data_IF_932668716725
#
_entry.id   IF_932668716725
#
_cell.length_a   1.000
_cell.length_b   1.000
_cell.length_c   1.000
_cell.angle_alpha   90.00
_cell.angle_beta   90.00
_cell.angle_gamma   90.00
#
_symmetry.space_group_name_H-M   'P 1'
#
loop_
_entity.id
_entity.type
_entity.pdbx_description
1 polymer ?
#
# COMPACT_ATOMS: atom_id res chain seq x y z
N UNK A 1 23.13 -14.29 -19.49
CA UNK A 1 23.23 -12.85 -19.28
C UNK A 1 22.01 -12.55 -17.85
N UNK A 2 22.64 -11.74 -16.95
CA UNK A 2 21.56 -11.47 -15.89
C UNK A 2 20.50 -10.91 -16.35
N UNK A 3 19.37 -11.35 -16.31
CA UNK A 3 17.96 -9.67 -16.72
C UNK A 3 17.90 -8.84 -15.40
N UNK A 4 18.29 -7.52 -15.81
CA UNK A 4 17.89 -6.37 -14.80
C UNK A 4 17.11 -5.55 -14.76
N UNK A 5 15.82 -5.81 -14.26
CA UNK A 5 14.31 -5.30 -14.10
C UNK A 5 14.14 -4.00 -14.08
N UNK A 6 13.61 -3.49 -15.02
CA UNK A 6 13.50 -2.16 -15.82
C UNK A 6 11.78 -1.68 -14.44
N UNK A 7 10.98 -2.26 -14.31
CA UNK A 7 9.84 -1.95 -13.61
C UNK A 7 9.01 -0.99 -14.70
N UNK A 8 8.74 -0.29 -14.59
CA UNK A 8 7.76 1.19 -15.17
C UNK A 8 8.57 2.20 -16.26
N UNK A 9 8.22 2.34 -17.43
CA UNK A 9 8.41 3.49 -18.66
C UNK A 9 8.36 4.79 -17.77
N UNK A 10 8.88 5.87 -18.51
CA UNK A 10 9.44 6.99 -18.31
C UNK A 10 10.14 8.01 -17.85
N UNK A 11 10.40 8.89 -17.96
CA UNK A 11 11.14 9.91 -18.02
C UNK A 11 11.38 11.27 -17.15
N UNK A 12 9.84 11.47 -16.59
CA UNK A 12 9.59 12.69 -15.23
C UNK A 12 10.11 11.74 -14.03
N UNK A 13 9.47 12.46 -12.77
CA UNK A 13 9.64 12.51 -11.42
C UNK A 13 8.37 11.29 -11.49
N UNK A 14 7.32 11.38 -11.80
CA UNK A 14 6.87 10.30 -11.61
C UNK A 14 6.80 9.56 -12.15
N UNK A 15 7.36 9.11 -13.00
CA UNK A 15 7.79 7.53 -13.82
C UNK A 15 9.03 7.29 -12.79
N UNK A 16 10.10 7.50 -11.97
CA UNK A 16 11.17 7.36 -11.26
C UNK A 16 10.47 6.97 -10.15
N UNK A 17 9.38 7.80 -9.22
CA UNK A 17 8.64 7.35 -8.21
C UNK A 17 8.06 6.03 -8.48
N UNK A 18 7.50 5.95 -9.61
CA UNK A 18 6.56 4.51 -9.64
C UNK A 18 7.46 3.67 -9.80
N UNK A 19 8.95 4.25 -10.50
CA UNK A 19 9.53 2.46 -10.12
C UNK A 19 10.28 2.50 -9.01
N UNK A 20 10.39 3.31 -8.38
CA UNK A 20 11.24 3.14 -6.97
C UNK A 20 10.18 2.80 -5.91
N UNK A 21 9.13 2.55 -6.06
CA UNK A 21 7.84 2.01 -5.41
C UNK A 21 7.59 0.69 -5.20
N UNK A 22 7.89 0.37 -7.51
CA UNK A 22 7.98 -1.20 -7.16
C UNK A 22 9.29 -1.90 -6.88
N UNK A 23 10.54 -1.28 -6.92
CA UNK A 23 11.61 -1.80 -6.38
C UNK A 23 11.67 -2.11 -5.13
N UNK A 24 10.61 -1.40 -3.92
CA UNK A 24 11.04 -1.26 -3.32
C UNK A 24 11.93 -0.45 -2.00
N UNK A 25 12.40 0.25 -3.29
CA UNK A 25 13.83 1.69 -2.69
C UNK A 25 13.13 2.53 -1.69
N UNK A 26 12.32 2.49 -0.90
CA UNK A 26 11.67 3.23 -0.13
C UNK A 26 12.02 3.87 1.20
N UNK A 27 12.52 5.10 1.32
CA UNK A 27 13.08 5.93 2.62
C UNK A 27 12.07 5.79 3.75
N UNK A 28 12.31 5.63 4.92
CA UNK A 28 12.08 5.45 6.03
C UNK A 28 11.75 6.76 6.41
N UNK A 29 10.48 7.74 6.96
CA UNK A 29 10.21 8.66 7.25
C UNK A 29 9.87 8.49 8.85
N UNK A 30 9.56 7.88 9.48
CA UNK A 30 8.95 7.83 10.81
C UNK A 30 9.19 6.42 11.08
N UNK A 31 8.82 6.09 12.32
CA UNK A 31 8.61 4.77 13.13
C UNK A 31 7.28 4.63 13.85
N UNK A 32 6.86 3.26 13.55
CA UNK A 32 5.63 2.99 14.29
C UNK A 32 6.07 1.53 14.91
N UNK A 33 5.54 1.59 16.57
CA UNK A 33 5.90 0.84 17.39
C UNK A 33 5.30 -0.68 16.88
N UNK A 34 5.39 -1.94 17.23
CA UNK A 34 4.57 -3.04 16.72
C UNK A 34 3.15 -3.02 17.06
N UNK A 35 3.21 -2.91 18.75
CA UNK A 35 1.92 -2.68 19.26
C UNK A 35 1.04 -1.58 18.97
N UNK A 36 1.64 -0.35 18.34
CA UNK A 36 0.76 0.35 17.65
C UNK A 36 0.44 0.11 16.14
N UNK A 37 1.22 -0.42 15.49
CA UNK A 37 0.84 -0.92 14.08
C UNK A 37 -0.62 -1.74 14.43
N UNK A 38 -0.37 -3.01 15.28
CA UNK A 38 -1.65 -3.93 15.74
C UNK A 38 -2.64 -3.29 16.01
N UNK A 39 -2.65 -2.04 16.81
CA UNK A 39 -3.85 -1.06 17.69
C UNK A 39 -4.44 -0.73 16.32
N UNK A 40 -4.09 -0.12 15.49
CA UNK A 40 -4.56 0.79 14.47
C UNK A 40 -5.07 -0.53 13.53
N UNK A 41 -4.62 -1.39 12.92
CA UNK A 41 -4.80 -2.69 12.49
C UNK A 41 -5.78 -3.25 12.88
N UNK A 42 -6.33 -3.49 14.07
CA UNK A 42 -7.75 -3.80 14.68
C UNK A 42 -8.01 -5.25 14.79
N UNK A 43 -7.06 -6.11 14.45
CA UNK A 43 -7.28 -7.38 14.07
C UNK A 43 -7.09 -8.33 15.33
N UNK A 44 -6.24 -7.84 16.01
CA UNK A 44 -6.00 -8.66 17.69
C UNK A 44 -5.39 -7.67 18.54
N UNK A 45 -5.43 -7.63 19.90
CA UNK A 45 -4.92 -6.82 20.90
C UNK A 45 -3.26 -6.72 20.72
N UNK A 46 -2.50 -5.76 21.00
CA UNK A 46 -1.84 -5.49 21.07
C UNK A 46 -1.01 -6.53 22.16
N UNK A 47 0.39 -7.04 21.23
CA UNK A 47 1.24 -7.89 21.84
C UNK A 47 0.26 -9.35 22.66
N UNK A 48 -1.04 -9.93 22.16
CA UNK A 48 -1.73 -10.98 21.59
C UNK A 48 -0.90 -11.84 20.85
N UNK A 49 -1.20 -13.02 20.91
CA UNK A 49 -0.44 -14.19 19.82
C UNK A 49 -1.58 -14.05 18.89
N UNK A 50 -0.68 -14.44 17.81
CA UNK A 50 -1.55 -14.72 16.15
C UNK A 50 -2.60 -15.89 16.46
N UNK A 51 -4.19 -14.86 15.77
CA UNK A 51 -4.79 -16.57 15.93
C UNK A 51 -4.58 -17.38 14.86
N UNK A 52 -4.97 -17.99 15.05
CA UNK A 52 -4.98 -19.44 13.52
C UNK A 52 -6.28 -19.30 13.17
N UNK A 53 -6.69 -19.51 11.81
CA UNK A 53 -7.69 -20.52 10.70
C UNK A 53 -7.81 -22.32 10.73
N UNK A 54 -6.58 -22.75 11.04
CA UNK A 54 -6.45 -23.67 10.82
C UNK A 54 -5.24 -24.17 11.81
N UNK A 55 -5.01 -25.37 12.39
CA UNK A 55 -3.60 -26.27 12.51
C UNK A 55 -2.31 -25.69 11.92
N UNK A 56 -0.98 -25.75 12.61
CA UNK A 56 -0.21 -25.40 11.98
C UNK A 56 0.29 -26.42 10.82
N UNK A 57 1.08 -26.05 9.85
CA UNK A 57 1.29 -27.10 8.47
C UNK A 57 2.04 -28.21 9.21
N UNK A 58 2.80 -28.33 10.18
CA UNK A 58 3.61 -29.18 10.58
C UNK A 58 2.59 -30.29 11.56
N UNK A 59 1.63 -29.48 11.90
CA UNK A 59 0.35 -30.50 12.67
C UNK A 59 -0.54 -31.06 11.88
N UNK A 60 -1.24 -30.61 10.54
CA UNK A 60 -2.14 -31.11 9.56
C UNK A 60 -1.21 -32.21 9.03
N UNK A 61 -0.28 -32.02 8.58
CA UNK A 61 0.91 -32.47 7.20
C UNK A 61 0.00 -32.17 5.94
N UNK A 62 0.75 -32.21 4.75
CA UNK A 62 0.81 -31.48 3.47
C UNK A 62 1.08 -32.50 2.57
N UNK A 63 0.21 -32.53 1.20
CA UNK A 63 0.64 -33.39 0.53
C UNK A 63 2.36 -33.28 -0.10
N UNK A 64 2.99 -34.75 -0.30
CA UNK A 64 4.36 -34.73 -0.87
C UNK A 64 4.22 -34.36 -2.10
N UNK A 65 4.09 -33.05 -2.81
CA UNK A 65 4.37 -32.95 -4.17
C UNK A 65 5.05 -31.63 -4.67
N UNK A 66 5.80 -32.07 -5.86
CA UNK A 66 7.03 -30.99 -5.89
C UNK A 66 7.09 -29.48 -5.63
N UNK A 67 5.40 -28.86 -5.77
CA UNK A 67 5.32 -27.61 -5.83
C UNK A 67 5.34 -27.34 -4.37
N UNK A 68 4.83 -27.77 -3.42
CA UNK A 68 4.73 -27.93 -1.98
C UNK A 68 6.21 -27.49 -1.61
N UNK A 69 7.01 -28.94 -1.90
CA UNK A 69 8.31 -28.70 -1.75
C UNK A 69 9.38 -27.97 -2.43
N UNK A 70 8.79 -27.09 -3.15
CA UNK A 70 10.00 -26.33 -4.22
C UNK A 70 9.60 -24.49 -3.66
N UNK A 71 8.72 -24.24 -3.36
CA UNK A 71 7.87 -23.11 -2.59
C UNK A 71 7.20 -23.09 -1.31
N UNK A 72 8.49 -22.41 -1.05
CA UNK A 72 8.80 -21.99 1.01
C UNK A 72 7.44 -21.32 1.20
N UNK A 73 6.72 -22.18 2.17
CA UNK A 73 5.53 -21.20 2.89
C UNK A 73 6.09 -20.24 3.92
N UNK A 74 5.38 -19.38 3.99
CA UNK A 74 5.38 -17.96 4.54
C UNK A 74 5.48 -18.21 6.22
N UNK A 75 6.24 -17.35 7.17
CA UNK A 75 5.90 -17.91 8.51
C UNK A 75 4.51 -17.70 8.93
N UNK A 76 3.39 -17.06 8.59
CA UNK A 76 2.01 -17.19 8.62
C UNK A 76 1.35 -18.41 7.99
N UNK A 77 1.22 -18.49 7.32
CA UNK A 77 1.34 -19.99 6.38
C UNK A 77 1.56 -21.38 7.33
N UNK A 78 2.73 -21.33 7.71
CA UNK A 78 3.29 -22.11 8.65
C UNK A 78 2.70 -22.22 9.67
N UNK A 79 2.54 -20.95 10.69
CA UNK A 79 2.00 -21.06 11.97
C UNK A 79 0.51 -21.47 11.68
N UNK A 80 -0.35 -21.25 10.80
CA UNK A 80 -1.86 -21.43 10.49
C UNK A 80 -2.22 -20.12 10.59
N UNK A 81 -1.95 -18.77 10.92
CA UNK A 81 -2.71 -18.07 10.79
C UNK A 81 -3.89 -16.93 10.15
N UNK A 82 -4.62 -16.44 10.82
CA UNK A 82 -5.84 -16.06 9.71
C UNK A 82 -5.40 -15.16 8.40
N UNK A 83 -6.20 -15.36 7.53
CA UNK A 83 -5.64 -14.49 6.42
C UNK A 83 -6.65 -12.64 7.19
N UNK A 84 -5.90 -11.59 7.21
CA UNK A 84 -6.48 -10.17 7.50
C UNK A 84 -5.80 -9.26 6.61
N UNK A 85 -5.81 -8.01 6.69
CA UNK A 85 -5.90 -6.94 6.11
C UNK A 85 -5.39 -5.44 6.57
N UNK A 86 -4.38 -4.81 5.41
CA UNK A 86 -4.28 -3.51 5.64
C UNK A 86 -5.12 -2.73 4.16
N UNK A 87 -5.33 -1.53 4.61
CA UNK A 87 -6.30 -0.69 3.56
C UNK A 87 -6.27 0.58 3.89
N UNK A 88 -5.90 1.11 2.69
CA UNK A 88 -5.80 2.70 2.31
C UNK A 88 -6.30 3.82 1.73
N UNK A 89 -6.49 4.64 1.63
CA UNK A 89 -7.40 5.56 0.61
C UNK A 89 -6.45 6.29 0.25
N UNK A 90 -5.86 7.17 -0.54
CA UNK A 90 -4.87 7.82 -0.92
C UNK A 90 -5.17 9.05 -1.68
N UNK A 91 -4.91 10.40 -1.51
CA UNK A 91 -5.71 11.49 -1.92
C UNK A 91 -5.20 11.84 -3.63
N UNK A 92 -5.46 12.05 -4.64
CA UNK A 92 -6.00 12.67 -5.75
C UNK A 92 -4.59 14.15 -5.41
N UNK A 93 -4.40 14.96 -4.71
CA UNK A 93 -3.93 15.83 -4.65
C UNK A 93 -2.04 15.20 -3.89
N UNK A 94 -1.63 14.90 -4.72
CA UNK A 94 -0.24 14.90 -4.59
C UNK A 94 0.11 13.34 -3.72
N UNK A 95 -0.66 12.34 -3.20
CA UNK A 95 -0.36 11.54 -2.34
C UNK A 95 0.55 10.59 -2.67
N UNK A 96 1.49 10.29 -1.54
CA UNK A 96 3.17 9.66 -2.41
C UNK A 96 2.64 8.49 -3.05
N UNK A 97 1.42 7.45 -2.59
CA UNK A 97 1.48 6.26 -3.29
C UNK A 97 0.21 6.43 -4.43
N UNK A 98 -0.30 5.66 -5.14
CA UNK A 98 -1.84 5.49 -5.66
C UNK A 98 -1.75 4.48 -5.90
N UNK A 99 -3.21 3.72 -5.89
CA UNK A 99 -4.03 2.17 -5.94
C UNK A 99 -2.95 1.75 -6.60
N UNK A 100 -2.66 1.53 -8.04
CA UNK A 100 -2.26 0.72 -8.85
C UNK A 100 -0.75 0.28 -7.92
N UNK A 101 0.09 1.10 -7.98
CA UNK A 101 1.43 0.72 -7.34
C UNK A 101 1.41 0.84 -6.01
N UNK A 102 0.35 0.60 -5.04
CA UNK A 102 0.87 -0.11 -3.75
C UNK A 102 0.63 -1.33 -4.21
N UNK A 103 -0.13 -1.90 -5.01
CA UNK A 103 -0.32 -3.59 -5.83
C UNK A 103 0.58 -4.15 -6.20
N UNK A 104 1.39 -2.84 -6.87
CA UNK A 104 2.84 -3.56 -7.50
C UNK A 104 3.78 -3.36 -6.28
N UNK A 105 4.28 -2.61 -5.81
CA UNK A 105 4.81 -3.25 -4.62
C UNK A 105 4.36 -3.78 -3.70
N UNK A 106 3.77 -4.20 -3.37
CA UNK A 106 3.04 -5.40 -2.24
C UNK A 106 3.23 -6.66 -3.20
N UNK A 107 2.95 -6.91 -4.34
CA UNK A 107 3.28 -8.04 -5.56
C UNK A 107 4.70 -8.42 -5.78
N UNK A 108 5.41 -7.08 -6.45
CA UNK A 108 7.12 -7.36 -6.34
C UNK A 108 7.41 -7.51 -4.83
N UNK A 109 7.21 -7.46 -4.03
CA UNK A 109 8.22 -7.10 -2.29
C UNK A 109 7.56 -8.17 -1.71
N UNK A 110 7.39 -8.59 -1.09
CA UNK A 110 6.18 -9.51 -0.53
C UNK A 110 5.85 -10.90 -0.61
N UNK A 111 6.27 -11.78 0.13
CA UNK A 111 5.70 -13.19 -1.03
C UNK A 111 4.33 -13.49 -0.24
N UNK A 112 3.50 -14.49 -0.87
CA UNK A 112 1.95 -14.91 -0.53
C UNK A 112 1.22 -13.84 -0.37
N UNK A 113 1.20 -12.24 -0.76
CA UNK A 113 -0.11 -11.25 -0.88
C UNK A 113 -0.95 -11.78 -1.59
N UNK A 114 -2.09 -10.90 -1.61
CA UNK A 114 -3.36 -10.82 -2.52
C UNK A 114 -3.58 -8.92 -2.16
N UNK A 115 -2.81 -8.61 -3.35
CA UNK A 115 -3.68 -6.96 -3.31
C UNK A 115 -5.00 -6.52 -3.86
N UNK A 116 -5.42 -5.72 -3.55
CA UNK A 116 -7.26 -5.62 -4.09
C UNK A 116 -6.38 -3.74 -4.77
N UNK A 117 -7.33 -3.02 -5.80
CA UNK A 117 -7.23 -2.09 -6.49
C UNK A 117 -8.19 -1.36 -6.64
N UNK A 118 -8.45 0.09 -6.15
CA UNK A 118 -10.25 0.54 -6.57
C UNK A 118 -9.58 1.79 -6.85
N UNK A 119 -10.00 2.91 -6.86
CA UNK A 119 -9.98 4.12 -7.14
C UNK A 119 -10.01 5.05 -5.60
N UNK A 120 -10.45 4.75 -4.81
CA UNK A 120 -10.64 5.35 -3.41
C UNK A 120 -10.04 4.22 -2.55
N UNK A 121 -9.50 3.15 -2.68
CA UNK A 121 -9.07 2.39 -1.77
C UNK A 121 -7.84 1.00 -2.68
N UNK A 122 -7.08 1.24 -1.54
CA UNK A 122 -6.53 -0.35 -2.04
C UNK A 122 -6.10 -1.17 -0.61
N UNK A 123 -6.01 -2.29 -0.89
CA UNK A 123 -5.86 -3.22 0.14
C UNK A 123 -4.94 -4.58 -0.31
N UNK A 124 -4.33 -4.82 1.06
CA UNK A 124 -3.82 -6.14 1.02
C UNK A 124 -3.85 -7.38 2.22
N UNK A 125 -4.62 -8.30 1.46
CA UNK A 125 -4.93 -9.44 2.62
C UNK A 125 -3.40 -10.51 2.03
N UNK A 126 -3.55 -10.65 3.60
CA UNK A 126 -2.03 -11.95 3.34
C UNK A 126 -1.93 -12.55 4.96
N UNK A 127 -1.51 -13.31 5.29
CA UNK A 127 -1.73 -13.81 6.61
C UNK A 127 -1.02 -13.25 7.84
N UNK A 128 -1.88 -13.05 8.83
CA UNK A 128 -1.60 -12.01 9.64
C UNK A 128 -0.67 -11.27 10.02
N UNK A 129 0.27 -12.18 10.26
CA UNK A 129 1.28 -11.46 10.79
C UNK A 129 2.66 -11.17 9.55
N UNK A 130 2.46 -11.81 8.30
CA UNK A 130 3.34 -11.15 7.04
C UNK A 130 2.74 -10.06 6.41
N UNK A 131 1.10 -9.72 7.02
CA UNK A 131 0.35 -8.68 6.71
C UNK A 131 0.76 -7.69 7.38
N UNK A 132 1.65 -7.50 8.71
CA UNK A 132 2.00 -6.89 9.51
C UNK A 132 3.24 -6.65 8.81
N UNK A 133 4.21 -7.73 8.93
CA UNK A 133 5.65 -6.75 7.87
C UNK A 133 5.43 -5.65 6.40
N UNK A 134 4.40 -6.11 5.63
CA UNK A 134 3.73 -5.11 4.53
C UNK A 134 3.47 -4.73 5.12
N UNK A 135 2.12 -3.90 6.16
CA UNK A 135 1.92 -3.08 6.58
C UNK A 135 2.82 -1.59 7.21
N UNK A 136 3.91 -2.30 7.93
CA UNK A 136 5.12 -1.67 8.52
C UNK A 136 5.56 -0.70 7.81
N UNK A 137 6.19 -1.52 6.72
CA UNK A 137 6.61 -1.40 5.49
C UNK A 137 6.31 0.65 4.78
N UNK A 138 4.35 0.02 4.73
CA UNK A 138 3.64 1.14 4.08
C UNK A 138 3.48 2.45 5.46
N UNK A 139 3.40 1.85 6.31
CA UNK A 139 3.57 3.04 7.34
C UNK A 139 4.68 4.28 7.33
N UNK A 140 5.64 3.29 7.59
CA UNK A 140 7.46 4.00 7.78
C UNK A 140 7.77 4.79 6.74
N UNK A 141 7.80 4.45 5.76
CA UNK A 141 8.14 4.83 4.53
C UNK A 141 7.86 6.11 3.87
N UNK A 142 8.38 6.64 2.73
CA UNK A 142 7.65 7.50 2.01
C UNK A 142 6.49 6.90 1.07
N UNK A 143 6.27 5.60 1.11
CA UNK A 143 4.75 5.68 0.48
C UNK A 143 3.71 6.29 0.70
N UNK A 144 3.47 6.61 2.09
CA UNK A 144 2.39 6.97 2.94
C UNK A 144 2.89 8.51 3.69
N UNK A 145 1.96 9.15 3.09
CA UNK A 145 2.04 10.98 3.96
C UNK A 145 0.58 10.89 4.98
N UNK A 146 0.51 10.86 6.32
CA UNK A 146 -0.11 10.58 7.03
C UNK A 146 -1.50 11.76 6.64
N UNK A 147 -0.89 12.89 6.63
CA UNK A 147 -1.95 13.57 5.99
C UNK A 147 -3.17 13.05 4.73
N UNK A 148 -1.86 12.80 3.77
CA UNK A 148 -2.99 12.74 2.38
C UNK A 148 -3.41 11.06 2.18
N UNK A 149 -2.49 10.07 2.42
CA UNK A 149 -3.33 8.80 3.17
C UNK A 149 -4.28 8.34 4.22
N UNK A 150 -4.98 7.38 4.39
CA UNK A 150 -5.61 7.28 5.55
C UNK A 150 -5.92 5.50 5.37
N UNK A 151 -5.30 4.67 6.22
CA UNK A 151 -5.59 3.93 6.94
C UNK A 151 -7.38 3.34 7.16
N UNK A 152 -8.28 2.73 6.24
CA UNK A 152 -9.75 2.79 6.42
C UNK A 152 -10.04 1.51 5.65
N UNK A 153 -10.63 0.39 6.60
CA UNK A 153 -11.10 -0.62 6.55
C UNK A 153 -12.89 -0.77 5.62
N UNK A 154 -13.22 0.05 5.76
CA UNK A 154 -14.85 1.00 5.88
C UNK A 154 -14.89 2.45 5.69
N UNK A 155 -16.02 2.67 4.80
CA UNK A 155 -16.18 4.41 4.92
C UNK A 155 -14.65 4.81 4.18
N UNK A 156 -14.36 4.39 2.95
CA UNK A 156 -13.56 4.64 2.04
C UNK A 156 -13.25 6.47 1.62
N UNK A 157 -14.37 6.82 1.69
CA UNK A 157 -14.33 8.01 1.04
C UNK A 157 -13.46 9.04 1.37
N UNK A 158 -12.81 9.89 0.36
CA UNK A 158 -11.91 11.05 0.56
C UNK A 158 -10.99 11.43 -0.42
N UNK A 159 -10.41 10.14 -1.36
CA UNK A 159 -9.26 10.40 -2.52
C UNK A 159 -9.51 10.99 -3.35
N UNK A 160 -10.96 11.41 -3.56
CA UNK A 160 -11.18 12.54 -5.07
C UNK A 160 -12.02 13.75 -4.27
N UNK A 161 -12.07 14.11 -2.87
CA UNK A 161 -12.98 14.97 -1.87
C UNK A 161 -11.40 16.26 -2.13
N UNK A 162 -11.61 17.22 -1.97
CA UNK A 162 -10.75 18.80 -1.79
C UNK A 162 -10.62 18.26 -0.41
N UNK A 163 -9.27 18.67 -0.41
CA UNK A 163 -8.39 18.63 1.31
C UNK A 163 -9.18 19.23 1.79
N UNK A 164 -8.76 18.94 3.28
CA UNK A 164 -9.35 20.70 4.36
C UNK A 164 -8.46 21.19 4.73
N UNK A 165 -9.06 22.34 5.42
CA UNK A 165 -8.38 23.61 5.17
C UNK A 165 -6.59 23.47 5.88
N UNK A 166 -6.55 22.30 6.72
CA UNK A 166 -5.50 21.72 7.23
C UNK A 166 -4.32 21.10 6.50
N UNK A 167 -5.05 20.65 5.27
CA UNK A 167 -4.51 19.84 4.29
C UNK A 167 -4.84 18.36 4.50
N UNK A 168 -5.56 18.05 5.60
CA UNK A 168 -5.47 16.29 5.48
C UNK A 168 -6.91 16.14 4.60
N UNK A 169 -6.78 14.54 4.26
CA UNK A 169 -7.66 14.28 3.10
C UNK A 169 -8.76 14.13 4.04
N UNK A 170 -10.08 14.45 4.15
CA UNK A 170 -11.68 13.99 4.35
C UNK A 170 -11.50 12.66 4.82
N UNK A 171 -12.11 12.71 5.88
CA UNK A 171 -12.67 11.08 6.83
C UNK A 171 -13.80 10.84 7.83
N UNK A 172 -15.02 10.48 6.90
CA UNK A 172 -15.87 10.29 7.52
C UNK A 172 -16.16 9.82 8.52
N UNK A 173 -15.22 9.17 9.23
CA UNK A 173 -15.41 8.72 10.59
C UNK A 173 -14.29 9.26 11.39
N UNK A 174 -13.25 10.50 10.71
CA UNK A 174 -12.35 10.81 11.49
C UNK A 174 -11.85 9.98 12.38
N UNK A 175 -11.04 8.99 11.54
CA UNK A 175 -9.86 8.43 12.33
C UNK A 175 -8.73 8.86 12.78
N UNK A 176 -8.25 9.46 11.73
CA UNK A 176 -7.18 10.21 12.12
C UNK A 176 -7.16 11.92 11.59
N UNK A 177 -6.71 12.95 12.08
CA UNK A 177 -6.51 14.13 11.83
C UNK A 177 -4.76 15.15 12.51
N UNK A 178 -5.10 16.31 12.16
CA UNK A 178 -4.11 16.87 12.84
C UNK A 178 -4.33 17.18 14.04
N UNK A 179 -3.37 17.05 14.87
CA UNK A 179 -3.22 17.87 16.30
C UNK A 179 -2.10 18.08 16.77
N UNK A 180 -1.49 19.93 16.89
CA UNK A 180 -0.42 20.32 17.33
C UNK A 180 0.90 19.85 16.03
N UNK A 181 0.03 20.09 14.83
CA UNK A 181 1.00 20.06 14.02
C UNK A 181 1.92 18.33 13.56
N UNK A 182 0.96 17.25 14.14
CA UNK A 182 1.19 15.79 13.57
C UNK A 182 0.09 14.84 13.46
N UNK A 183 -0.36 14.61 12.33
CA UNK A 183 -1.19 13.29 12.29
C UNK A 183 -1.18 12.46 13.60
N UNK A 184 -2.30 12.43 14.43
CA UNK A 184 -2.83 11.56 15.57
C UNK A 184 -4.15 10.78 15.31
N UNK A 185 -3.63 9.05 15.04
CA UNK A 185 -4.59 7.95 15.10
C UNK A 185 -5.49 7.65 16.44
N UNK A 186 -6.93 7.63 16.55
CA UNK A 186 -7.21 7.25 17.86
C UNK A 186 -8.19 6.68 17.24
N UNK A 187 -8.37 6.22 16.18
CA UNK A 187 -9.64 4.48 16.04
C UNK A 187 -8.46 4.14 15.42
N UNK A 188 -8.66 2.69 15.35
CA UNK A 188 -8.51 1.77 14.34
C UNK A 188 -9.11 1.83 12.83
N UNK A 189 -8.66 0.86 11.58
CA UNK A 189 -8.92 0.93 10.06
C UNK A 189 -10.14 0.83 10.53
N UNK A 190 -11.09 0.16 11.04
CA UNK A 190 -12.56 0.22 11.03
C UNK A 190 -13.58 0.93 12.02
N UNK A 191 -12.82 2.34 12.45
CA UNK A 191 -13.57 3.19 13.08
C UNK A 191 -13.81 2.64 14.69
N UNK A 192 -12.99 1.97 14.88
CA UNK A 192 -13.55 1.29 16.29
C UNK A 192 -12.26 2.31 17.42
N UNK A 193 -12.73 3.32 18.83
CA UNK A 193 -11.62 4.10 19.16
C UNK A 193 -10.85 2.75 19.97
N UNK A 194 -9.84 3.28 20.37
CA UNK A 194 -8.42 2.31 20.66
C UNK A 194 -8.25 2.93 21.54
N UNK A 195 -7.72 2.21 22.67
CA UNK A 195 -7.61 2.85 24.03
C UNK A 195 -5.91 3.99 24.11
N UNK A 196 -5.40 3.93 23.26
CA UNK A 196 -4.30 5.42 22.87
C UNK A 196 -4.00 5.78 21.86
N UNK A 197 -3.75 6.80 22.12
CA UNK A 197 -3.42 8.12 20.39
C UNK A 197 -2.23 7.75 19.66
N UNK A 198 -2.00 7.15 19.07
CA UNK A 198 -1.09 6.81 17.86
C UNK A 198 -0.63 7.92 17.06
N UNK A 199 0.56 8.10 17.07
CA UNK A 199 1.18 9.83 16.82
C UNK A 199 2.15 8.89 15.15
N UNK A 200 1.66 9.08 13.88
CA UNK A 200 2.00 9.30 13.33
C UNK A 200 2.62 10.08 12.01
N UNK A 201 2.97 11.20 12.85
CA UNK A 201 4.28 11.85 12.84
C UNK A 201 3.70 13.50 11.77
N UNK A 202 4.11 14.01 11.16
CA UNK A 202 4.05 15.27 10.57
C UNK A 202 3.92 15.40 9.04
N UNK A 203 2.32 15.76 8.79
CA UNK A 203 1.99 15.67 7.27
C UNK A 203 3.32 16.10 6.44
N UNK A 204 3.59 15.60 5.00
CA UNK A 204 4.36 16.55 4.17
C UNK A 204 4.01 17.56 3.89
N UNK A 205 4.90 18.41 3.21
CA UNK A 205 4.24 19.88 2.96
C UNK A 205 4.00 19.08 1.09
N UNK A 206 3.06 20.13 0.68
CA UNK A 206 2.68 20.41 -0.68
C UNK A 206 4.19 20.66 -1.66
N UNK A 207 4.85 20.73 -1.38
CA UNK A 207 5.88 20.81 -2.31
C UNK A 207 7.03 19.09 -2.23
N UNK A 208 7.05 18.48 -0.69
CA UNK A 208 7.34 17.19 -1.10
C UNK A 208 5.99 16.44 -1.45
N UNK A 209 5.27 16.46 -1.34
CA UNK A 209 4.11 15.69 -1.71
C UNK A 209 4.35 15.52 -3.09
N UNK A 210 4.43 17.12 -4.07
CA UNK A 210 4.23 16.64 -5.28
C UNK A 210 6.11 16.12 -5.95
N UNK A 211 6.45 16.04 -5.22
CA UNK A 211 7.91 15.45 -5.28
C UNK A 211 7.83 14.47 -5.45
N UNK A 212 7.57 13.39 -4.32
CA UNK A 212 7.00 11.90 -3.92
C UNK A 212 6.01 11.36 -4.92
N UNK A 213 5.01 11.85 -5.52
CA UNK A 213 3.86 11.36 -5.51
C UNK A 213 3.97 10.64 -6.94
N UNK A 214 3.33 9.52 -7.19
CA UNK A 214 3.16 8.59 -8.34
C UNK A 214 1.86 9.06 -8.85
N UNK A 215 1.46 10.23 -8.79
CA UNK A 215 0.28 10.44 -9.67
C UNK A 215 0.94 11.68 -10.13
N UNK A 216 0.31 11.84 -11.44
CA UNK A 216 0.45 12.48 -13.00
C UNK A 216 -0.63 14.03 -12.92
N UNK A 217 -0.61 14.91 -12.59
CA UNK A 217 -1.81 15.82 -12.50
C UNK A 217 -1.10 17.31 -13.42
N UNK A 218 -2.01 18.50 -14.01
CA UNK A 218 -1.89 18.96 -14.93
C UNK A 218 -1.14 20.14 -13.80
N UNK A 219 -1.51 20.56 -12.44
CA UNK A 219 -1.01 21.20 -12.06
C UNK A 219 0.47 20.80 -11.45
N UNK A 220 1.03 19.77 -11.88
CA UNK A 220 2.47 19.18 -11.10
C UNK A 220 3.04 18.92 -12.36
N UNK A 221 3.19 17.71 -12.62
CA UNK A 221 3.46 16.30 -13.61
C UNK A 221 2.44 16.19 -14.37
N UNK A 222 2.23 16.53 -16.02
CA UNK A 222 1.27 16.48 -16.82
C UNK A 222 1.67 15.24 -17.12
N UNK A 223 0.25 13.72 -17.06
CA UNK A 223 0.65 12.64 -17.81
C UNK A 223 1.00 13.38 -19.74
N UNK A 224 0.36 13.96 -20.09
CA UNK A 224 0.80 14.23 -21.76
C UNK A 224 2.17 14.45 -21.34
N UNK A 225 3.28 14.95 -20.67
CA UNK A 225 4.55 15.42 -20.71
C UNK A 225 5.16 14.37 -20.83
N UNK A 226 4.62 12.68 -20.87
CA UNK A 226 5.62 12.14 -20.27
C UNK A 226 5.45 11.19 -21.64
N UNK A 227 6.03 11.46 -22.79
CA UNK A 227 5.24 10.76 -24.06
C UNK A 227 5.83 9.36 -23.66
N UNK A 228 7.02 9.28 -23.43
CA UNK A 228 7.49 7.50 -23.15
C UNK A 228 6.50 6.59 -22.57
N UNK A 229 5.59 7.19 -21.50
CA UNK A 229 4.71 6.33 -20.45
C UNK A 229 3.35 6.55 -21.70
N UNK A 230 2.84 7.46 -22.41
CA UNK A 230 2.10 7.42 -23.38
C UNK A 230 1.83 6.12 -24.76
N UNK A 231 3.41 6.46 -24.84
CA UNK A 231 3.92 5.40 -25.88
C UNK A 231 3.66 4.10 -25.40
N UNK A 232 4.23 3.40 -24.27
CA UNK A 232 4.18 2.45 -23.39
C UNK A 232 2.67 2.50 -23.75
N UNK A 233 1.72 2.75 -23.63
CA UNK A 233 -0.09 2.83 -23.19
C UNK A 233 -0.07 2.35 -24.45
N UNK A 234 0.00 2.77 -25.60
CA UNK A 234 -0.06 2.72 -27.38
C UNK A 234 0.36 1.66 -27.38
N UNK A 235 1.83 1.02 -27.50
CA UNK A 235 2.03 -0.18 -27.79
C UNK A 235 1.72 -1.37 -27.45
N UNK A 236 1.22 -1.56 -25.90
CA UNK A 236 0.16 -2.06 -25.15
C UNK A 236 -0.98 -2.90 -25.85
N UNK A 237 -1.61 -1.47 -26.36
CA UNK A 237 -3.30 -1.39 -26.83
C UNK A 237 -2.83 -1.54 -28.28
N UNK A 238 -2.45 -1.64 -28.95
CA UNK A 238 -2.33 -1.97 -30.48
C UNK A 238 -1.33 -3.35 -30.47
N UNK A 239 -0.68 -4.18 -29.46
CA UNK A 239 -0.84 -5.34 -29.58
C UNK A 239 -1.79 -6.23 -28.71
N UNK A 240 -2.15 -5.83 -27.94
CA UNK A 240 -3.54 -6.31 -27.71
C UNK A 240 -4.38 -6.35 -28.73
N UNK A 241 -4.88 -5.45 -29.36
CA UNK A 241 -5.78 -5.60 -30.57
C UNK A 241 -5.70 -6.25 -31.55
N UNK A 242 -4.37 -6.07 -31.83
CA UNK A 242 -3.73 -7.21 -32.79
C UNK A 242 -3.56 -8.49 -32.53
N UNK A 243 -3.44 -8.82 -31.44
CA UNK A 243 -2.76 -9.83 -31.05
C UNK A 243 -4.62 -10.67 -30.45
N UNK A 244 -5.50 -10.03 -30.18
CA UNK A 244 -7.10 -10.64 -29.96
C UNK A 244 -7.25 -11.20 -31.49
N UNK A 245 -7.32 -10.13 -32.29
CA UNK A 245 -7.48 -10.70 -34.05
C UNK A 245 -6.79 -11.83 -34.36
N UNK A 246 -5.21 -11.95 -34.20
CA UNK A 246 -4.66 -13.18 -34.57
C UNK A 246 -3.26 -13.18 -34.10
N UNK A 247 -2.62 -13.48 -33.31
CA UNK A 247 -1.64 -13.76 -32.41
C UNK A 247 -0.61 -13.52 -33.14
N UNK A 248 -0.24 -13.04 -34.12
CA UNK A 248 1.23 -12.67 -35.08
C UNK A 248 1.28 -11.75 -35.59
#
# INVERSE_FOLDING_TARGET
>A
MAYEPQFYPGATSVGANRRKHMSGDLEKLREISDEDLTAILGHRAPGSDYPSTHPPLAEMGEPACSVREAVEATPGAKAGDRVRYVQFADSMYNAPATPYFRSYFAAINFRGVDPGTLSGRQIVEARERDMEECAKVQMETEISCPGLSGMRGATVHGHSVRLQEDGVMFDMLDRRRLESGTIIMDKDQVAIPIDRKVDLGKPMSEEEAAKRTTIYRVDNVPARSDAEVIEWVHRVFDQRTSFGFQPK
#
